data_IF_845796127868
#
_entry.id   IF_845796127868
#
_cell.length_a   1.000
_cell.length_b   1.000
_cell.length_c   1.000
_cell.angle_alpha   90.00
_cell.angle_beta   90.00
_cell.angle_gamma   90.00
#
_symmetry.space_group_name_H-M   'P 1'
#
loop_
_entity.id
_entity.type
_entity.pdbx_description
1 polymer ?
#
# COMPACT_ATOMS: atom_id res chain seq x y z
N UNK A 1 9.85 1.69 15.34
CA UNK A 1 8.70 0.44 15.04
C UNK A 1 8.59 -0.21 13.70
N UNK A 2 8.79 -1.56 14.13
CA UNK A 2 8.71 -2.37 12.85
C UNK A 2 7.12 -2.36 12.35
N UNK A 3 6.70 -1.94 10.89
CA UNK A 3 5.14 -2.35 10.32
C UNK A 3 4.90 -3.47 10.88
N UNK A 4 3.72 -3.85 11.46
CA UNK A 4 2.70 -4.76 12.26
C UNK A 4 1.88 -5.83 10.54
N UNK A 5 2.44 -6.52 10.09
CA UNK A 5 1.55 -7.49 9.20
C UNK A 5 0.41 -8.07 9.85
N UNK A 6 -0.47 -7.66 9.33
CA UNK A 6 -1.96 -8.15 9.59
C UNK A 6 -2.50 -9.15 8.95
N UNK A 7 -3.15 -10.63 9.07
CA UNK A 7 -3.40 -11.23 7.95
C UNK A 7 -5.30 -11.71 8.71
N UNK A 8 -6.18 -11.80 7.83
CA UNK A 8 -7.25 -11.77 8.41
C UNK A 8 -7.37 -13.89 8.27
N UNK A 9 -7.54 -13.99 9.54
CA UNK A 9 -7.23 -15.35 9.47
C UNK A 9 -9.19 -16.40 9.29
N UNK A 10 -10.18 -15.95 9.92
CA UNK A 10 -11.47 -16.33 10.36
C UNK A 10 -11.90 -15.00 10.49
N UNK A 11 -13.20 -14.44 9.93
CA UNK A 11 -13.98 -13.30 9.74
C UNK A 11 -15.27 -13.67 9.69
N UNK A 12 -16.61 -13.86 10.47
CA UNK A 12 -17.64 -13.95 10.14
C UNK A 12 -18.30 -13.09 9.03
N UNK A 13 -18.49 -13.07 8.10
CA UNK A 13 -19.87 -11.32 6.97
C UNK A 13 -20.82 -10.97 8.23
N UNK A 14 -20.63 -9.37 7.77
CA UNK A 14 -21.42 -8.97 8.24
C UNK A 14 -23.21 -8.95 8.53
N UNK A 15 -24.10 -9.22 9.54
CA UNK A 15 -25.38 -9.59 9.08
C UNK A 15 -25.93 -8.65 7.80
N UNK A 16 -25.79 -7.73 7.74
CA UNK A 16 -25.92 -6.71 6.51
C UNK A 16 -25.91 -7.18 5.07
N UNK A 17 -24.67 -7.90 5.10
CA UNK A 17 -23.83 -8.10 3.72
C UNK A 17 -24.71 -9.78 3.46
N UNK A 18 -24.36 -10.65 4.78
CA UNK A 18 -25.18 -12.01 4.03
C UNK A 18 -26.62 -11.33 4.02
N UNK A 19 -27.25 -10.63 4.31
CA UNK A 19 -29.29 -10.34 3.91
C UNK A 19 -28.69 -9.93 2.40
N UNK A 20 -27.92 -9.37 2.12
CA UNK A 20 -28.24 -8.51 0.39
C UNK A 20 -27.42 -9.97 -0.63
N UNK A 21 -26.63 -10.52 0.12
CA UNK A 21 -25.88 -11.52 -0.30
C UNK A 21 -26.96 -12.99 -0.66
N UNK A 22 -27.58 -13.16 0.63
CA UNK A 22 -28.81 -13.90 0.43
C UNK A 22 -30.26 -13.43 -1.01
N UNK A 23 -29.91 -12.27 -0.80
CA UNK A 23 -31.15 -11.71 -2.20
C UNK A 23 -30.61 -11.34 -3.90
N UNK A 24 -29.54 -11.60 -3.79
CA UNK A 24 -29.02 -11.67 -5.26
C UNK A 24 -29.33 -13.53 -5.26
N UNK A 25 -29.87 -14.16 -6.87
CA UNK A 25 -30.31 -15.21 -7.17
C UNK A 25 -29.73 -15.39 -8.95
N UNK A 26 -30.28 -16.48 -9.04
CA UNK A 26 -29.48 -16.91 -10.06
C UNK A 26 -29.96 -15.80 -11.43
N UNK A 27 -31.79 -15.28 -11.16
CA UNK A 27 -32.14 -14.34 -11.97
C UNK A 27 -31.97 -12.43 -11.54
N UNK A 28 -30.69 -12.88 -10.60
CA UNK A 28 -30.56 -11.17 -10.57
C UNK A 28 -30.15 -10.41 -11.78
N UNK A 29 -30.35 -9.29 -11.73
CA UNK A 29 -29.95 -8.06 -13.15
C UNK A 29 -28.58 -7.94 -13.04
N UNK A 30 -27.72 -7.35 -13.93
CA UNK A 30 -26.72 -6.90 -14.20
C UNK A 30 -26.76 -5.85 -13.53
N UNK A 31 -27.82 -5.24 -13.16
CA UNK A 31 -27.98 -3.51 -12.26
C UNK A 31 -27.48 -4.07 -11.20
N UNK A 32 -28.49 -4.92 -10.89
CA UNK A 32 -28.06 -5.33 -9.42
C UNK A 32 -26.81 -5.93 -8.84
N UNK A 33 -26.25 -6.41 -9.79
CA UNK A 33 -24.78 -7.28 -9.71
C UNK A 33 -24.03 -5.59 -9.70
N UNK A 34 -24.31 -4.65 -10.44
CA UNK A 34 -23.57 -3.53 -10.43
C UNK A 34 -23.77 -2.92 -9.15
N UNK A 35 -24.61 -2.76 -8.67
CA UNK A 35 -25.24 -2.04 -7.13
C UNK A 35 -24.65 -2.98 -6.20
N UNK A 36 -24.20 -4.15 -6.32
CA UNK A 36 -23.83 -4.65 -5.08
C UNK A 36 -22.32 -4.20 -5.01
N UNK A 37 -21.27 -4.60 -6.59
CA UNK A 37 -20.26 -4.12 -6.75
C UNK A 37 -19.96 -2.92 -5.96
N UNK A 38 -20.55 -2.00 -6.41
CA UNK A 38 -20.30 -0.26 -6.06
C UNK A 38 -20.63 0.15 -4.52
N UNK A 39 -21.29 -1.09 -3.89
CA UNK A 39 -21.84 -0.66 -2.34
C UNK A 39 -20.46 -1.60 -1.14
N UNK A 40 -19.81 -2.62 -2.25
CA UNK A 40 -19.64 -3.46 -1.34
C UNK A 40 -18.02 -3.67 -1.81
N UNK A 41 -17.28 -2.92 -2.98
CA UNK A 41 -16.53 -3.84 -3.63
C UNK A 41 -16.30 -4.60 -4.37
N UNK A 42 -14.74 -5.09 -4.97
CA UNK A 42 -14.61 -6.58 -5.89
C UNK A 42 -13.82 -7.11 -5.24
N UNK A 43 -13.38 -6.92 -3.85
CA UNK A 43 -11.94 -7.53 -2.65
C UNK A 43 -12.50 -7.17 -1.61
N UNK A 44 -11.88 -8.19 -0.70
CA UNK A 44 -11.71 -8.10 0.63
C UNK A 44 -10.07 -7.92 0.73
N UNK A 45 -9.53 -7.71 1.44
CA UNK A 45 -8.34 -7.09 1.98
C UNK A 45 -8.02 -8.26 3.00
N UNK A 46 -6.93 -9.30 2.76
CA UNK A 46 -6.70 -10.40 3.19
C UNK A 46 -5.77 -10.29 4.17
N UNK A 47 -4.58 -9.63 3.88
CA UNK A 47 -3.28 -8.81 4.19
C UNK A 47 -3.09 -7.57 4.39
N UNK A 48 -2.62 -7.33 5.05
CA UNK A 48 -1.91 -5.42 5.11
C UNK A 48 -1.14 -5.31 6.30
N UNK A 49 -0.25 -4.63 5.70
CA UNK A 49 1.02 -3.99 6.11
C UNK A 49 0.62 -2.09 7.07
N UNK A 50 0.83 -2.15 8.45
CA UNK A 50 0.53 -1.40 8.87
C UNK A 50 1.40 -0.56 9.43
N UNK A 51 1.99 0.73 9.77
CA UNK A 51 2.45 1.55 10.26
C UNK A 51 2.54 2.79 10.01
N UNK A 52 3.77 3.52 9.96
CA UNK A 52 4.40 5.21 9.76
C UNK A 52 5.08 4.54 8.60
N UNK A 53 4.75 5.57 7.75
CA UNK A 53 5.74 5.42 6.61
C UNK A 53 5.92 6.92 6.08
N UNK A 54 7.51 7.14 5.68
CA UNK A 54 8.12 8.57 5.16
C UNK A 54 8.60 8.31 3.84
N UNK A 55 7.59 8.94 2.84
CA UNK A 55 7.98 8.80 1.60
C UNK A 55 8.36 10.16 0.64
N UNK A 56 10.03 10.78 0.53
CA UNK A 56 10.19 11.92 0.41
C UNK A 56 10.84 11.16 -1.12
N UNK A 57 10.66 12.64 -2.22
CA UNK A 57 11.29 12.74 -3.71
C UNK A 57 12.26 14.02 -3.64
N UNK A 58 13.34 13.48 -3.85
CA UNK A 58 14.32 14.46 -3.67
C UNK A 58 14.32 14.97 -5.79
N UNK A 59 14.08 15.94 -6.24
CA UNK A 59 14.20 16.48 -7.30
C UNK A 59 15.79 17.40 -7.69
N UNK A 60 16.32 16.93 -8.65
CA UNK A 60 17.87 17.18 -9.10
C UNK A 60 17.35 17.68 -10.57
N UNK A 61 17.91 19.56 -10.76
CA UNK A 61 18.08 19.71 -12.18
C UNK A 61 18.32 19.28 -13.34
N UNK A 62 19.48 18.14 -13.38
CA UNK A 62 20.16 17.26 -13.94
C UNK A 62 20.74 15.93 -13.53
N UNK A 63 20.86 14.55 -14.23
CA UNK A 63 21.40 13.40 -14.04
C UNK A 63 22.96 13.63 -13.36
N UNK A 64 23.63 14.78 -14.04
CA UNK A 64 25.00 15.28 -13.90
C UNK A 64 25.02 15.46 -12.17
N UNK A 65 24.35 16.68 -11.99
CA UNK A 65 24.26 16.88 -10.52
C UNK A 65 24.04 16.32 -9.60
N UNK A 66 22.93 15.26 -9.69
CA UNK A 66 22.56 14.28 -8.90
C UNK A 66 23.57 13.10 -8.44
N UNK A 67 24.26 13.12 -9.80
CA UNK A 67 25.76 11.71 -9.56
C UNK A 67 26.53 12.37 -8.76
N UNK A 68 26.98 14.22 -9.08
CA UNK A 68 28.47 14.68 -8.21
C UNK A 68 27.93 14.76 -7.15
N UNK A 69 26.68 15.09 -6.57
CA UNK A 69 26.12 15.45 -5.01
C UNK A 69 26.31 13.85 -4.52
N UNK A 70 26.22 12.97 -5.00
CA UNK A 70 25.70 11.50 -4.48
C UNK A 70 27.54 10.96 -4.63
N UNK A 71 28.79 11.07 -5.19
CA UNK A 71 29.63 10.71 -5.07
C UNK A 71 30.59 11.81 -4.14
N UNK A 72 30.17 13.21 -4.03
CA UNK A 72 30.62 14.03 -2.71
C UNK A 72 30.20 13.51 -1.72
N UNK A 73 29.12 13.26 -1.57
CA UNK A 73 28.53 12.48 -0.40
C UNK A 73 29.05 11.09 0.21
N UNK A 74 29.11 10.30 -0.99
CA UNK A 74 30.46 9.25 -0.44
C UNK A 74 31.49 9.27 -0.19
N UNK A 75 32.58 10.29 -0.60
CA UNK A 75 33.48 10.66 -0.24
C UNK A 75 33.93 11.58 1.10
N UNK A 76 32.79 12.05 1.51
CA UNK A 76 32.42 13.11 3.11
C UNK A 76 32.38 12.34 3.81
N UNK A 77 31.78 10.86 3.83
CA UNK A 77 31.16 9.92 4.38
C UNK A 77 32.59 8.91 4.90
N UNK A 78 33.61 8.76 4.30
CA UNK A 78 34.73 7.96 4.21
C UNK A 78 36.14 8.69 4.90
N UNK A 79 35.70 10.12 4.54
CA UNK A 79 37.06 10.65 4.53
C UNK A 79 37.57 11.59 5.45
N UNK A 80 37.86 11.24 6.91
CA UNK A 80 38.77 11.61 7.52
C UNK A 80 39.51 10.78 8.56
N UNK A 81 39.67 9.60 7.91
CA UNK A 81 40.32 8.69 9.32
C UNK A 81 42.14 8.09 8.56
N UNK A 82 42.58 8.67 7.37
CA UNK A 82 43.66 8.54 6.63
C UNK A 82 44.63 9.82 6.80
N UNK A 83 44.46 10.60 7.27
CA UNK A 83 45.24 11.79 7.52
C UNK A 83 45.88 11.92 9.36
N UNK A 84 46.65 10.54 9.86
CA UNK A 84 47.22 11.09 11.08
C UNK A 84 48.65 10.04 10.90
#
# INVERSE_FOLDING_TARGET
>A
PLPLSRILARVSPTPGFSKVLKSLTADSTRDELLSFIQQYGSHYVSEALYGSELSCNIYFPSKKVQQQLWLQYQKGEYGDEDEK
#
